data_IF_535192151612
#
_entry.id   IF_535192151612
#
_cell.length_a   1.000
_cell.length_b   1.000
_cell.length_c   1.000
_cell.angle_alpha   90.00
_cell.angle_beta   90.00
_cell.angle_gamma   90.00
#
_symmetry.space_group_name_H-M   'P 1'
#
loop_
_entity.id
_entity.type
_entity.pdbx_description
1 polymer ?
#
# COMPACT_ATOMS: atom_id res chain seq x y z
N UNK A 1 -42.98 -27.46 -19.21
CA UNK A 1 -41.40 -27.22 -19.93
C UNK A 1 -40.63 -28.49 -19.86
N UNK A 2 -40.42 -29.27 -20.56
CA UNK A 2 -39.66 -30.69 -20.09
C UNK A 2 -38.75 -31.33 -19.20
N UNK A 3 -39.11 -31.47 -18.20
CA UNK A 3 -37.93 -32.69 -17.21
C UNK A 3 -37.44 -33.85 -17.80
N UNK A 4 -37.59 -34.43 -18.82
CA UNK A 4 -37.41 -35.31 -19.54
C UNK A 4 -36.68 -35.20 -20.52
N UNK A 5 -36.11 -33.93 -21.06
CA UNK A 5 -35.14 -33.73 -21.96
C UNK A 5 -33.57 -33.46 -21.59
N UNK A 6 -33.55 -33.20 -20.16
CA UNK A 6 -32.99 -33.11 -19.30
C UNK A 6 -32.11 -34.13 -18.83
N UNK A 7 -33.14 -35.26 -18.11
CA UNK A 7 -32.42 -36.72 -17.46
C UNK A 7 -31.75 -36.85 -18.79
N UNK A 8 -32.47 -37.30 -20.10
CA UNK A 8 -32.03 -38.04 -21.18
C UNK A 8 -30.38 -37.52 -21.70
N UNK A 9 -30.15 -35.71 -21.49
CA UNK A 9 -28.75 -35.10 -21.84
C UNK A 9 -27.89 -35.73 -20.92
N UNK A 10 -28.31 -35.74 -19.07
CA UNK A 10 -26.97 -36.53 -18.38
C UNK A 10 -27.06 -37.94 -18.63
N UNK A 11 -28.29 -38.76 -18.54
CA UNK A 11 -27.54 -39.91 -19.06
C UNK A 11 -26.75 -40.38 -20.63
N UNK A 12 -27.14 -39.83 -21.23
CA UNK A 12 -26.28 -39.55 -22.80
C UNK A 12 -24.65 -38.96 -21.87
N UNK A 13 -24.43 -38.29 -21.65
CA UNK A 13 -23.17 -37.37 -20.94
C UNK A 13 -22.26 -39.06 -19.98
N UNK A 14 -23.56 -39.48 -19.35
CA UNK A 14 -22.52 -40.50 -18.14
C UNK A 14 -22.28 -41.57 -19.33
N UNK A 15 -23.03 -42.23 -20.24
CA UNK A 15 -22.78 -42.91 -20.88
C UNK A 15 -21.31 -42.78 -22.14
N UNK A 16 -21.07 -41.76 -22.42
CA UNK A 16 -20.00 -41.12 -23.17
C UNK A 16 -18.98 -41.24 -22.15
N UNK A 17 -19.27 -40.95 -20.84
CA UNK A 17 -17.76 -40.41 -20.29
C UNK A 17 -17.54 -42.06 -19.80
N UNK A 18 -18.03 -42.98 -19.71
CA UNK A 18 -18.60 -44.82 -19.47
C UNK A 18 -17.68 -45.02 -20.94
N UNK A 19 -17.99 -44.29 -21.86
CA UNK A 19 -17.15 -45.34 -23.47
C UNK A 19 -16.32 -44.62 -23.39
N UNK A 20 -15.54 -43.66 -22.61
CA UNK A 20 -14.08 -42.93 -23.11
C UNK A 20 -13.29 -43.99 -21.53
N UNK A 21 -14.28 -44.24 -20.18
CA UNK A 21 -13.39 -44.93 -19.54
C UNK A 21 -13.11 -46.11 -19.57
N UNK A 22 -14.24 -46.63 -20.34
CA UNK A 22 -14.12 -48.83 -20.95
C UNK A 22 -13.09 -48.45 -22.38
N UNK A 23 -12.85 -48.09 -22.53
CA UNK A 23 -12.08 -47.38 -23.73
C UNK A 23 -10.12 -47.43 -23.26
N UNK A 24 -9.89 -49.32 -23.42
CA UNK A 24 -8.63 -49.25 -22.36
C UNK A 24 -7.32 -49.59 -23.52
N UNK A 25 -6.65 -48.11 -23.62
CA UNK A 25 -5.67 -47.78 -24.49
C UNK A 25 -4.68 -49.04 -24.58
N UNK A 26 -4.38 -48.77 -26.11
CA UNK A 26 -2.90 -50.18 -26.23
C UNK A 26 -1.94 -50.02 -25.39
N UNK A 27 -1.72 -51.13 -25.03
CA UNK A 27 -0.28 -51.31 -24.37
C UNK A 27 1.26 -50.83 -25.27
N UNK A 28 1.25 -51.00 -26.39
CA UNK A 28 1.97 -50.50 -27.26
C UNK A 28 2.17 -49.16 -27.47
N UNK A 29 0.96 -48.53 -27.81
CA UNK A 29 0.73 -46.67 -27.65
C UNK A 29 1.13 -46.25 -26.40
N UNK A 30 0.91 -46.97 -24.95
CA UNK A 30 1.59 -46.13 -23.97
C UNK A 30 2.55 -46.57 -23.61
N UNK A 31 3.03 -47.61 -23.47
CA UNK A 31 4.86 -47.49 -23.93
C UNK A 31 5.57 -46.93 -24.85
N UNK A 32 5.10 -46.85 -25.75
CA UNK A 32 5.63 -45.50 -26.96
C UNK A 32 5.34 -44.10 -26.62
N UNK A 33 4.15 -43.48 -25.83
CA UNK A 33 3.91 -42.48 -25.48
C UNK A 33 4.90 -42.01 -24.19
N UNK A 34 4.87 -43.04 -22.95
CA UNK A 34 6.13 -43.31 -21.99
C UNK A 34 7.58 -42.97 -22.17
N UNK A 35 8.00 -43.36 -23.46
CA UNK A 35 9.21 -43.21 -24.27
C UNK A 35 9.41 -41.88 -24.54
N UNK A 36 8.60 -40.61 -25.36
CA UNK A 36 8.68 -39.87 -25.96
C UNK A 36 8.96 -39.10 -25.10
N UNK A 37 7.73 -38.64 -23.95
CA UNK A 37 7.32 -38.01 -23.11
C UNK A 37 8.92 -38.08 -22.18
N UNK A 38 9.24 -38.95 -21.75
CA UNK A 38 10.56 -39.41 -20.88
C UNK A 38 11.92 -38.57 -21.86
N UNK A 39 12.41 -39.11 -22.85
CA UNK A 39 13.16 -38.11 -23.79
C UNK A 39 12.88 -36.61 -23.84
N UNK A 40 11.63 -36.15 -24.29
CA UNK A 40 11.36 -34.57 -24.10
C UNK A 40 11.58 -34.09 -22.73
N UNK A 41 11.34 -34.68 -21.58
CA UNK A 41 11.58 -34.73 -20.03
C UNK A 41 13.42 -34.70 -19.56
N UNK A 42 14.04 -35.68 -20.21
CA UNK A 42 15.38 -35.40 -20.20
C UNK A 42 16.12 -34.89 -21.16
N UNK A 43 15.66 -34.17 -22.00
CA UNK A 43 16.25 -32.93 -22.86
C UNK A 43 15.94 -31.73 -22.16
N UNK A 44 14.60 -31.51 -21.81
CA UNK A 44 14.07 -30.08 -21.06
C UNK A 44 15.30 -30.12 -19.47
N UNK A 45 15.21 -31.32 -18.73
CA UNK A 45 16.29 -31.52 -17.50
C UNK A 45 17.24 -31.01 -17.88
N UNK A 46 18.56 -31.63 -19.21
CA UNK A 46 19.60 -31.23 -19.54
C UNK A 46 19.73 -29.56 -19.58
N UNK A 47 18.65 -29.01 -20.45
CA UNK A 47 18.85 -27.62 -21.05
C UNK A 47 18.63 -27.00 -19.46
N UNK A 48 17.69 -27.54 -18.19
CA UNK A 48 17.78 -26.53 -17.14
C UNK A 48 18.72 -26.70 -16.16
N UNK A 49 20.16 -28.18 -16.72
CA UNK A 49 20.86 -27.89 -15.91
C UNK A 49 21.99 -26.96 -16.10
N UNK A 50 22.29 -26.91 -17.64
CA UNK A 50 23.35 -25.51 -17.91
C UNK A 50 22.96 -24.22 -17.60
N UNK A 51 21.78 -24.18 -17.35
CA UNK A 51 20.95 -22.73 -16.86
C UNK A 51 21.11 -22.80 -15.34
N UNK A 52 20.78 -24.24 -14.53
CA UNK A 52 20.81 -24.13 -13.20
C UNK A 52 22.53 -23.43 -12.12
N UNK A 53 22.02 -22.03 -12.30
CA UNK A 53 22.33 -21.33 -11.31
C UNK A 53 21.62 -22.16 -10.40
N UNK A 54 22.69 -22.13 -9.15
CA UNK A 54 21.56 -22.49 -7.66
C UNK A 54 20.74 -22.82 -7.38
N UNK A 55 20.38 -24.25 -7.00
CA UNK A 55 18.94 -24.92 -6.89
C UNK A 55 18.79 -23.89 -5.30
N UNK A 56 17.36 -23.30 -5.41
CA UNK A 56 16.44 -22.45 -4.46
C UNK A 56 16.32 -23.38 -3.31
N UNK A 57 16.96 -23.47 -2.63
CA UNK A 57 16.42 -24.06 -0.95
C UNK A 57 15.47 -23.23 0.10
N UNK A 58 14.44 -23.56 0.43
CA UNK A 58 13.50 -22.88 1.56
C UNK A 58 14.29 -21.29 1.38
N UNK A 59 14.13 -20.79 2.60
CA UNK A 59 13.82 -19.37 2.95
C UNK A 59 15.17 -18.58 2.59
N UNK A 60 16.85 -19.46 2.84
CA UNK A 60 17.86 -19.11 2.48
C UNK A 60 18.10 -19.08 0.61
N UNK A 61 17.48 -19.92 0.06
CA UNK A 61 17.92 -20.10 -1.14
C UNK A 61 16.80 -18.10 -1.90
N UNK A 62 15.74 -17.98 -1.41
CA UNK A 62 15.60 -17.11 -2.15
C UNK A 62 15.60 -16.01 -1.51
N UNK A 63 16.11 -15.55 -0.04
CA UNK A 63 17.36 -14.39 0.30
C UNK A 63 18.85 -14.31 -0.60
N UNK A 64 19.02 -15.07 -0.67
CA UNK A 64 20.04 -14.86 -2.01
C UNK A 64 19.64 -13.78 -3.28
N UNK A 65 18.41 -14.21 -3.75
CA UNK A 65 17.75 -13.88 -5.07
C UNK A 65 17.27 -11.91 -4.35
N UNK A 66 17.76 -11.48 -3.27
CA UNK A 66 16.94 -10.53 -3.22
C UNK A 66 17.95 -9.16 -3.33
N UNK A 67 19.13 -9.50 -3.73
CA UNK A 67 19.81 -8.38 -4.55
C UNK A 67 19.69 -8.05 -5.90
N UNK A 68 19.46 -9.44 -6.20
CA UNK A 68 19.32 -9.14 -8.06
C UNK A 68 17.64 -9.08 -8.46
N UNK A 69 16.74 -9.46 -7.55
CA UNK A 69 15.07 -9.43 -7.14
C UNK A 69 15.07 -7.43 -7.55
N UNK A 70 16.11 -6.84 -6.30
CA UNK A 70 16.08 -5.40 -5.93
C UNK A 70 16.80 -4.53 -7.64
N UNK A 71 17.68 -4.80 -7.87
CA UNK A 71 17.83 -4.71 -9.43
C UNK A 71 17.55 -4.79 -10.43
N UNK A 72 16.52 -5.94 -10.27
CA UNK A 72 15.51 -6.45 -11.72
C UNK A 72 16.36 -6.88 -12.66
N UNK A 73 17.78 -7.77 -12.05
CA UNK A 73 18.42 -8.66 -12.92
C UNK A 73 17.74 -9.58 -13.22
N UNK A 74 16.49 -10.64 -12.20
CA UNK A 74 16.34 -11.71 -11.97
C UNK A 74 15.77 -12.13 -13.65
N UNK A 75 15.67 -13.25 -14.24
CA UNK A 75 14.97 -13.87 -15.11
C UNK A 75 13.49 -13.75 -14.52
N UNK A 76 12.50 -13.77 -15.92
CA UNK A 76 10.72 -13.72 -15.40
C UNK A 76 10.39 -14.88 -14.56
N UNK A 77 10.82 -16.18 -14.66
CA UNK A 77 10.55 -17.05 -13.77
C UNK A 77 11.28 -16.84 -12.84
N UNK A 78 12.24 -16.69 -12.57
CA UNK A 78 12.84 -16.43 -10.58
C UNK A 78 11.96 -15.53 -10.62
N UNK A 79 11.87 -14.46 -10.77
CA UNK A 79 11.49 -13.24 -10.09
C UNK A 79 9.86 -13.47 -9.93
N UNK A 80 9.04 -14.04 -10.81
CA UNK A 80 7.97 -14.75 -10.33
C UNK A 80 7.40 -16.02 -8.85
N UNK A 81 8.50 -16.53 -9.07
CA UNK A 81 8.89 -17.38 -7.55
C UNK A 81 9.47 -16.55 -6.45
N UNK A 82 10.07 -15.64 -6.33
CA UNK A 82 10.15 -14.53 -5.44
C UNK A 82 9.32 -13.94 -5.26
N UNK A 83 8.44 -13.70 -5.74
CA UNK A 83 7.36 -12.68 -5.73
C UNK A 83 6.08 -14.04 -4.88
N UNK A 84 5.68 -14.67 -5.16
CA UNK A 84 5.14 -16.03 -4.49
C UNK A 84 5.72 -16.45 -3.51
N UNK A 85 7.08 -16.33 -3.16
CA UNK A 85 7.46 -16.74 -1.80
C UNK A 85 7.18 -15.66 -0.86
N UNK A 86 7.80 -14.13 -1.27
CA UNK A 86 6.93 -12.99 -0.53
C UNK A 86 5.99 -13.04 -0.29
N UNK A 87 4.92 -13.54 -0.87
CA UNK A 87 3.48 -13.34 -0.59
C UNK A 87 2.87 -14.54 0.55
N UNK A 88 3.45 -15.68 0.74
CA UNK A 88 3.33 -16.49 1.62
C UNK A 88 4.55 -16.54 2.27
N UNK A 89 5.27 -15.54 2.73
CA UNK A 89 6.56 -15.82 3.59
C UNK A 89 7.02 -14.45 4.55
N UNK A 90 5.69 -14.58 5.51
CA UNK A 90 6.12 -13.66 6.64
C UNK A 90 7.63 -12.94 6.64
N UNK A 91 8.47 -13.83 6.83
CA UNK A 91 9.67 -13.76 7.41
C UNK A 91 10.94 -13.14 6.51
N UNK A 92 10.59 -13.71 5.10
CA UNK A 92 11.06 -13.33 3.90
C UNK A 92 10.80 -11.79 3.65
N UNK A 93 8.91 -11.81 3.52
CA UNK A 93 8.90 -10.73 3.37
C UNK A 93 9.28 -9.06 4.30
N UNK A 94 9.03 -9.64 5.86
CA UNK A 94 9.58 -8.81 6.70
C UNK A 94 11.20 -8.36 6.61
N UNK A 95 12.13 -9.18 5.97
CA UNK A 95 13.74 -8.92 6.29
C UNK A 95 13.60 -8.44 4.64
N UNK A 96 13.26 -8.70 3.13
CA UNK A 96 12.62 -7.73 2.25
C UNK A 96 12.41 -7.00 2.78
N UNK A 97 11.54 -6.38 3.36
CA UNK A 97 10.93 -4.64 3.46
C UNK A 97 11.81 -4.05 4.68
N UNK A 98 12.88 -4.80 5.58
CA UNK A 98 13.90 -4.33 6.43
C UNK A 98 15.02 -3.27 6.20
N UNK A 99 15.21 -3.82 5.21
CA UNK A 99 16.49 -3.58 4.32
C UNK A 99 15.93 -2.14 3.17
N UNK A 100 14.99 -1.77 3.55
CA UNK A 100 14.44 -0.68 2.24
C UNK A 100 14.49 1.02 3.04
N UNK A 101 16.04 1.39 2.41
CA UNK A 101 15.94 2.09 1.92
C UNK A 101 16.47 2.83 0.47
N UNK A 102 15.83 1.86 -0.13
CA UNK A 102 15.84 2.01 -2.15
C UNK A 102 14.92 1.52 -2.33
N UNK A 103 14.66 2.45 -3.86
CA UNK A 103 13.33 3.41 -4.51
C UNK A 103 12.95 2.09 -5.07
N UNK A 104 12.14 1.03 -4.51
CA UNK A 104 11.45 0.25 -5.31
C UNK A 104 10.22 -0.35 -4.42
N UNK A 105 9.20 0.44 -4.55
CA UNK A 105 8.02 -0.06 -3.82
C UNK A 105 7.45 -0.95 -3.70
N UNK A 106 7.85 -2.11 -3.32
CA UNK A 106 6.43 -3.35 -3.30
C UNK A 106 5.44 -2.56 -2.54
N UNK A 107 4.39 -2.77 -3.02
CA UNK A 107 3.16 -2.01 -2.97
C UNK A 107 3.18 -2.18 -1.32
N UNK A 108 3.46 -1.27 -0.23
CA UNK A 108 3.12 -0.95 0.85
C UNK A 108 1.50 -1.72 1.26
N UNK A 109 1.86 -3.16 1.34
CA UNK A 109 0.76 -4.26 2.05
C UNK A 109 0.00 -2.89 3.02
N UNK A 110 -1.29 -2.60 2.31
CA UNK A 110 -1.95 -1.56 3.80
C UNK A 110 -2.50 -2.83 4.16
N UNK A 111 -1.99 -3.66 5.83
CA UNK A 111 -2.21 -4.28 6.37
C UNK A 111 -3.66 -3.44 7.01
N UNK A 112 -5.13 -4.00 7.36
CA UNK A 112 -5.65 -3.21 7.65
C UNK A 112 -5.14 -3.50 8.98
N UNK A 113 -4.48 -1.88 9.54
CA UNK A 113 -3.73 -1.38 10.85
C UNK A 113 -4.94 -1.32 12.00
N UNK A 114 -5.12 -2.41 12.64
CA UNK A 114 -5.80 -1.96 13.67
C UNK A 114 -5.10 -0.60 14.28
N UNK A 115 -6.53 0.11 13.83
CA UNK A 115 -6.86 1.78 13.56
C UNK A 115 -5.60 2.36 14.73
N UNK A 116 -4.85 3.46 14.09
CA UNK A 116 -3.97 3.97 14.99
C UNK A 116 -4.89 4.83 15.81
N UNK A 117 -4.32 4.57 17.66
CA UNK A 117 -4.78 5.54 18.63
C UNK A 117 -4.15 6.46 18.35
N UNK A 118 -4.68 7.74 17.58
CA UNK A 118 -4.58 8.97 17.11
C UNK A 118 -3.88 9.72 18.15
N UNK A 119 -2.49 9.63 18.11
CA UNK A 119 -1.59 10.44 19.47
C UNK A 119 -2.24 11.76 18.82
N UNK A 120 -3.25 12.44 19.35
CA UNK A 120 -3.43 13.95 18.97
C UNK A 120 -2.49 14.47 18.91
N UNK A 121 -1.51 14.70 17.99
CA UNK A 121 -1.24 16.37 17.84
C UNK A 121 -1.46 17.69 17.75
N UNK A 122 -1.54 18.59 18.57
CA UNK A 122 -2.11 20.06 18.43
C UNK A 122 -1.87 20.35 17.46
N UNK A 123 -2.83 20.54 16.28
CA UNK A 123 -2.09 21.14 15.02
C UNK A 123 -2.59 22.51 15.24
N UNK A 124 -1.93 23.45 15.79
CA UNK A 124 -1.73 24.63 15.77
C UNK A 124 -1.39 25.33 14.28
N UNK A 125 -2.20 24.61 13.23
CA UNK A 125 -2.37 24.78 11.60
C UNK A 125 -3.03 25.54 11.84
N UNK A 126 -3.18 27.20 12.28
CA UNK A 126 -3.84 28.21 12.09
C UNK A 126 -2.93 28.64 10.12
N UNK A 127 -4.05 28.36 9.24
CA UNK A 127 -4.05 28.86 7.84
C UNK A 127 -3.69 29.98 7.54
N UNK A 128 -1.81 30.50 7.69
CA UNK A 128 -0.94 31.51 7.31
C UNK A 128 -1.49 33.05 6.62
N UNK A 129 -2.85 32.50 6.11
CA UNK A 129 -3.71 33.53 5.35
C UNK A 129 -4.57 34.41 6.15
N UNK A 130 -4.93 34.22 7.53
CA UNK A 130 -5.54 35.04 8.53
C UNK A 130 -4.42 35.79 9.73
N UNK A 131 -3.10 34.57 9.36
CA UNK A 131 -1.98 35.91 10.68
C UNK A 131 -2.30 37.31 9.93
N UNK A 132 -1.89 37.52 8.64
CA UNK A 132 -2.06 38.40 8.17
C UNK A 132 -3.20 39.63 8.59
N UNK A 133 -4.47 39.13 7.99
CA UNK A 133 -5.53 40.08 8.11
C UNK A 133 -5.72 40.33 9.57
N UNK A 134 -5.39 39.49 11.08
CA UNK A 134 -5.31 39.93 11.71
C UNK A 134 -4.45 40.98 12.72
N UNK A 135 -2.94 41.10 11.81
CA UNK A 135 -1.50 42.16 12.26
C UNK A 135 -2.41 43.38 11.33
N UNK A 136 -2.94 43.30 10.34
CA UNK A 136 -3.51 44.46 9.75
C UNK A 136 -4.60 44.81 10.63
N UNK A 137 -5.38 44.45 10.76
CA UNK A 137 -6.49 44.52 11.58
C UNK A 137 -6.16 45.66 12.96
N UNK A 138 -4.79 45.02 13.12
CA UNK A 138 -4.45 45.48 14.63
C UNK A 138 -3.14 46.76 14.62
N UNK A 139 -3.03 46.67 13.40
CA UNK A 139 -2.42 47.77 13.40
C UNK A 139 -2.69 48.70 13.17
N UNK A 140 -4.04 49.11 12.22
CA UNK A 140 -4.82 49.99 11.90
C UNK A 140 -5.39 50.75 13.12
N UNK A 141 -5.96 49.60 14.27
CA UNK A 141 -6.68 49.54 15.32
C UNK A 141 -5.66 50.76 16.29
N UNK A 142 -4.51 50.10 16.13
CA UNK A 142 -3.56 50.74 17.53
C UNK A 142 -3.20 51.83 16.78
N UNK A 143 -2.98 52.34 15.38
CA UNK A 143 -2.67 53.67 14.82
C UNK A 143 -3.43 54.41 14.61
N UNK A 144 -4.96 54.05 14.44
CA UNK A 144 -5.60 55.25 14.54
C UNK A 144 -5.93 55.88 15.82
N UNK A 145 -5.63 55.14 17.09
CA UNK A 145 -6.26 55.48 18.23
C UNK A 145 -5.19 56.55 19.21
N UNK A 146 -4.14 56.51 18.41
CA UNK A 146 -2.71 56.94 18.68
C UNK A 146 -2.75 58.44 18.03
N UNK A 147 -3.02 58.25 16.72
CA UNK A 147 -3.30 59.41 15.83
C UNK A 147 -4.62 59.96 16.11
N UNK A 148 -5.67 59.94 16.74
CA UNK A 148 -6.53 60.37 17.00
C UNK A 148 -6.21 61.36 18.65
N UNK A 149 -5.62 60.43 19.76
CA UNK A 149 -5.01 60.60 20.63
C UNK A 149 -4.26 62.48 20.42
N UNK A 150 -3.27 62.12 19.45
CA UNK A 150 -2.16 63.49 18.88
C UNK A 150 -3.03 64.53 18.30
N UNK A 151 -3.84 63.98 17.28
CA UNK A 151 -4.58 65.06 16.55
C UNK A 151 -5.69 65.38 16.61
N UNK A 152 -6.96 64.47 17.60
CA UNK A 152 -7.82 64.78 18.59
C UNK A 152 -7.84 66.18 19.40
N UNK A 153 -9.48 66.68 19.08
CA UNK A 153 -9.65 67.54 19.71
C UNK A 153 -9.03 67.42 21.54
N UNK A 154 -8.76 68.49 21.67
CA UNK A 154 -8.63 68.22 23.61
C UNK A 154 -9.58 67.98 23.88
N UNK A 155 -9.70 67.28 24.86
CA UNK A 155 -10.91 66.42 25.58
C UNK A 155 -11.72 68.00 25.87
N UNK A 156 -13.20 67.72 25.51
CA UNK A 156 -14.08 68.68 26.13
C UNK A 156 -14.38 67.70 27.70
N UNK A 157 -13.90 68.05 28.50
CA UNK A 157 -14.30 67.45 29.82
C UNK A 157 -14.57 68.94 30.78
N UNK A 158 -15.83 68.75 31.04
CA UNK A 158 -15.84 69.71 32.23
C UNK A 158 -14.73 70.11 33.62
N UNK A 159 -14.45 71.53 33.09
CA UNK A 159 -13.70 71.67 34.40
C UNK A 159 -13.57 72.08 35.60
N UNK A 160 -13.21 71.32 36.65
CA UNK A 160 -13.46 70.88 37.82
C UNK A 160 -13.60 72.60 38.44
N UNK A 161 -14.52 73.09 38.58
CA UNK A 161 -14.35 74.43 39.74
C UNK A 161 -14.62 73.59 40.68
N UNK A 162 -13.30 74.05 41.94
CA UNK A 162 -13.08 74.14 43.28
C UNK A 162 -13.80 74.53 44.22
N UNK A 163 -15.29 74.04 44.48
CA UNK A 163 -16.12 74.89 45.20
C UNK A 163 -15.27 74.59 46.97
N UNK A 164 -15.03 76.00 47.87
CA UNK A 164 -14.30 76.18 48.71
C UNK A 164 -15.52 75.44 49.79
N UNK A 165 -15.36 74.64 50.41
CA UNK A 165 -16.00 74.02 51.36
C UNK A 165 -15.56 74.96 52.95
N UNK A 166 -16.21 76.07 53.19
CA UNK A 166 -16.70 76.98 54.48
C UNK A 166 -16.90 75.83 55.65
N UNK A 167 -15.51 75.57 56.00
CA UNK A 167 -15.81 75.00 58.15
C UNK A 167 -16.54 75.72 58.62
N UNK A 168 -17.98 75.95 59.30
CA UNK A 168 -18.28 76.12 60.56
C UNK A 168 -18.22 75.37 61.94
N UNK A 169 -17.38 75.81 62.35
CA UNK A 169 -17.11 75.33 63.80
C UNK A 169 -18.44 75.17 65.29
#
# INVERSE_FOLDING_TARGET
MNRTDGQNHDDMFDALLESVHAEEPDAVAISSAKSRVWTRLQMEATSLQTKAGEVITGCAGFRSLFADYRTRTLTPARRSLVEDHLHECASCRKEFGGFGDAPGKLAKVVGIDAAPVHAARPSFWMPSKWAVAAMLMMGIGIGSWKFWEWFGPAPTGNRARVLSADGSV
#
